data_IF_160320182708
#
_entry.id   IF_160320182708
#
_cell.length_a   1.000
_cell.length_b   1.000
_cell.length_c   1.000
_cell.angle_alpha   90.00
_cell.angle_beta   90.00
_cell.angle_gamma   90.00
#
_symmetry.space_group_name_H-M   'P 1'
#
loop_
_entity.id
_entity.type
_entity.pdbx_description
1 polymer ?
#
# COMPACT_ATOMS: atom_id res chain seq x y z
N UNK A 1 12.33 -16.98 49.35
CA UNK A 1 13.24 -15.76 49.06
C UNK A 1 13.23 -15.27 47.20
N UNK A 2 12.38 -14.54 47.51
CA UNK A 2 12.00 -13.93 45.67
C UNK A 2 13.20 -12.98 44.93
N UNK A 3 13.83 -13.36 44.15
CA UNK A 3 14.70 -12.06 43.88
C UNK A 3 14.04 -11.28 42.73
N UNK A 4 13.34 -9.79 43.47
CA UNK A 4 12.52 -9.13 42.27
C UNK A 4 13.80 -8.46 41.27
N UNK A 5 13.20 -8.62 39.93
CA UNK A 5 13.93 -8.01 39.22
C UNK A 5 14.19 -6.45 39.03
N UNK A 6 15.22 -5.41 38.59
CA UNK A 6 14.60 -4.10 39.10
C UNK A 6 14.22 -3.69 37.54
N UNK A 7 13.64 -2.48 38.20
CA UNK A 7 12.59 -1.68 36.98
C UNK A 7 13.70 -0.93 36.37
N UNK A 8 14.18 -0.80 34.96
CA UNK A 8 14.68 -0.30 34.72
C UNK A 8 13.63 1.57 34.17
N UNK A 9 14.46 2.10 35.26
CA UNK A 9 13.69 3.78 35.37
C UNK A 9 14.56 4.29 34.37
N UNK A 10 13.44 5.51 33.59
CA UNK A 10 13.90 6.10 32.52
C UNK A 10 14.74 7.26 33.41
N UNK A 11 15.57 7.69 32.42
CA UNK A 11 16.52 8.78 32.92
C UNK A 11 16.26 10.44 32.15
N UNK A 12 15.54 10.08 32.56
CA UNK A 12 14.94 11.99 32.15
C UNK A 12 14.18 12.66 33.80
N UNK A 13 13.98 13.85 33.81
CA UNK A 13 13.12 14.25 34.95
C UNK A 13 12.22 14.92 34.39
N UNK A 14 11.13 15.17 34.71
CA UNK A 14 9.29 15.49 34.82
C UNK A 14 9.44 16.76 35.23
N UNK A 15 9.69 18.16 34.65
CA UNK A 15 9.19 19.35 35.60
C UNK A 15 7.31 19.47 35.50
N UNK A 16 6.89 19.64 36.47
CA UNK A 16 5.81 20.02 36.61
C UNK A 16 5.57 21.86 36.27
N UNK A 17 4.46 22.31 35.71
CA UNK A 17 3.81 22.92 35.63
C UNK A 17 3.75 23.84 37.23
N UNK A 18 4.70 24.96 36.83
CA UNK A 18 3.84 26.26 37.97
C UNK A 18 4.33 27.47 37.01
N UNK A 19 3.09 28.78 37.63
CA UNK A 19 2.10 29.26 37.11
C UNK A 19 2.52 30.78 38.15
N UNK A 20 3.29 31.68 37.32
CA UNK A 20 3.34 33.20 38.39
C UNK A 20 4.46 33.83 39.53
N UNK A 21 5.23 34.26 38.30
CA UNK A 21 5.22 36.08 38.94
C UNK A 21 6.84 36.38 39.68
N UNK A 22 7.21 37.26 39.04
CA UNK A 22 8.27 38.14 39.47
C UNK A 22 9.62 38.44 40.20
N UNK A 23 10.59 39.23 39.64
CA UNK A 23 11.54 40.12 39.76
C UNK A 23 12.72 39.62 39.71
N UNK A 24 13.39 40.28 38.96
CA UNK A 24 14.73 41.01 38.12
C UNK A 24 15.89 40.30 39.16
N UNK A 25 17.06 40.17 38.86
CA UNK A 25 18.89 40.68 38.69
C UNK A 25 19.35 40.69 37.64
N UNK A 26 19.49 41.92 37.46
CA UNK A 26 21.02 41.79 36.02
C UNK A 26 22.15 41.48 36.65
N UNK A 27 22.72 40.05 35.50
CA UNK A 27 24.57 40.49 35.40
C UNK A 27 24.94 39.82 33.97
N UNK A 28 25.63 40.79 33.59
CA UNK A 28 26.58 40.51 32.77
C UNK A 28 26.75 39.47 31.46
N UNK A 29 27.09 39.61 29.56
CA UNK A 29 26.89 38.75 28.57
C UNK A 29 28.64 38.05 29.01
N UNK A 30 27.82 36.65 28.91
CA UNK A 30 28.53 36.05 27.72
C UNK A 30 28.43 35.00 26.59
N UNK A 31 29.07 35.60 25.43
CA UNK A 31 28.59 34.50 24.33
C UNK A 31 28.87 33.50 24.35
N UNK A 32 27.69 32.27 24.08
CA UNK A 32 27.85 31.25 24.19
C UNK A 32 28.20 30.20 23.12
N UNK A 33 28.94 29.47 22.68
CA UNK A 33 29.80 28.68 21.78
C UNK A 33 28.12 28.01 21.03
N UNK A 34 28.62 27.96 20.19
CA UNK A 34 27.82 27.35 18.91
C UNK A 34 28.16 26.16 18.39
N UNK A 35 28.06 24.81 19.17
CA UNK A 35 27.56 23.60 19.00
C UNK A 35 26.80 22.83 20.00
N UNK A 36 25.48 23.09 19.75
CA UNK A 36 24.12 22.05 20.17
C UNK A 36 22.91 22.65 19.41
N UNK A 37 22.77 22.08 17.74
CA UNK A 37 21.81 21.60 17.29
C UNK A 37 20.40 21.23 18.23
N UNK A 38 20.08 21.85 19.21
CA UNK A 38 18.69 21.44 19.54
C UNK A 38 18.24 20.67 18.49
N UNK A 39 18.04 19.31 19.23
CA UNK A 39 17.06 18.66 18.02
C UNK A 39 15.50 19.48 18.45
N UNK A 40 14.95 19.52 17.24
CA UNK A 40 13.64 19.97 17.22
C UNK A 40 12.87 19.23 17.96
N UNK A 41 12.42 19.49 19.12
CA UNK A 41 12.03 18.63 20.29
C UNK A 41 10.25 18.47 19.72
N UNK A 42 9.56 17.23 19.97
CA UNK A 42 8.34 17.26 19.05
C UNK A 42 7.26 17.63 19.99
N UNK A 43 6.44 18.44 19.96
CA UNK A 43 5.19 18.77 20.77
C UNK A 43 4.60 17.60 21.71
N UNK A 44 4.36 17.58 22.88
CA UNK A 44 3.73 17.09 24.09
C UNK A 44 2.45 16.37 22.98
N UNK A 45 1.49 16.51 22.71
CA UNK A 45 0.72 17.15 21.53
C UNK A 45 0.56 16.01 20.22
N UNK A 46 1.75 16.06 19.88
CA UNK A 46 1.93 15.51 18.23
C UNK A 46 2.82 14.33 19.03
N UNK A 47 3.69 13.73 19.96
CA UNK A 47 4.20 12.66 20.55
C UNK A 47 3.09 11.77 20.83
N UNK A 48 2.28 12.72 21.33
CA UNK A 48 0.97 11.67 21.98
C UNK A 48 0.00 11.20 20.78
N UNK A 49 0.21 12.12 19.48
CA UNK A 49 -0.67 11.31 18.26
C UNK A 49 0.20 10.25 17.58
N UNK A 50 1.39 10.03 17.52
CA UNK A 50 2.53 9.18 16.97
C UNK A 50 2.37 8.15 17.58
N UNK A 51 2.16 8.26 18.94
CA UNK A 51 1.83 7.32 20.06
C UNK A 51 0.58 6.67 19.77
N UNK A 52 -0.55 7.59 19.70
CA UNK A 52 -1.60 6.61 19.07
C UNK A 52 -1.37 5.76 17.77
N UNK A 53 -1.41 6.25 17.02
CA UNK A 53 -1.30 5.85 15.83
C UNK A 53 -0.14 4.59 15.58
N UNK A 54 0.64 5.09 16.25
CA UNK A 54 1.77 3.28 16.42
C UNK A 54 1.37 2.67 16.68
N UNK A 55 0.71 2.74 17.88
CA UNK A 55 -0.22 1.98 18.66
C UNK A 55 -1.74 1.32 17.73
N UNK A 56 -2.48 1.74 17.00
CA UNK A 56 -3.40 1.65 15.78
C UNK A 56 -2.31 0.58 15.03
N UNK A 57 -1.27 1.05 14.41
CA UNK A 57 -0.55 0.01 13.35
C UNK A 57 -0.23 -0.74 14.21
N UNK A 58 0.37 -1.18 14.97
CA UNK A 58 0.96 -2.13 16.01
C UNK A 58 -0.44 -3.50 16.45
N UNK A 59 -1.06 -2.51 16.42
CA UNK A 59 -2.92 -3.42 16.40
C UNK A 59 -2.92 -4.38 15.39
N UNK A 60 -3.07 -3.50 14.48
CA UNK A 60 -3.55 -4.27 12.83
C UNK A 60 -2.65 -4.84 12.83
N UNK A 61 -1.57 -4.71 12.63
CA UNK A 61 -0.02 -5.92 12.43
C UNK A 61 -0.61 -7.22 13.24
N UNK A 62 -1.29 -6.60 14.42
CA UNK A 62 -1.34 -8.50 15.13
C UNK A 62 -2.61 -8.89 14.68
N UNK A 63 -3.42 -7.98 14.42
CA UNK A 63 -5.31 -9.01 14.38
C UNK A 63 -4.82 -9.14 12.38
N UNK A 64 -3.46 -9.18 11.95
CA UNK A 64 -3.35 -9.58 10.08
C UNK A 64 -2.65 -11.00 10.64
N UNK A 65 -1.62 -10.70 11.41
CA UNK A 65 -0.93 -11.89 12.37
C UNK A 65 -2.06 -13.30 12.80
N UNK A 66 -2.93 -12.78 13.31
CA UNK A 66 -3.97 -13.77 14.07
C UNK A 66 -4.80 -14.51 12.81
N UNK A 67 -5.26 -13.75 11.65
CA UNK A 67 -5.69 -13.60 10.73
C UNK A 67 -5.53 -14.74 10.20
N UNK A 68 -3.28 -14.84 10.01
CA UNK A 68 -3.15 -15.25 9.04
C UNK A 68 -3.10 -16.70 9.24
N UNK A 69 -3.14 -17.23 10.87
CA UNK A 69 -2.85 -18.03 11.80
C UNK A 69 -3.88 -18.72 12.58
N UNK A 70 -5.43 -19.25 12.03
CA UNK A 70 -6.32 -20.23 12.79
C UNK A 70 -5.95 -20.60 13.92
N UNK A 71 -4.65 -21.68 13.95
CA UNK A 71 -4.64 -22.98 14.83
C UNK A 71 -3.10 -22.17 15.62
N UNK A 72 -3.41 -21.01 16.95
CA UNK A 72 -3.08 -21.08 18.28
C UNK A 72 -4.16 -19.90 18.69
N UNK A 73 -4.32 -20.38 20.33
CA UNK A 73 -4.53 -19.44 20.85
C UNK A 73 -6.09 -18.83 20.85
N UNK A 74 -7.69 -19.84 21.17
CA UNK A 74 -9.16 -19.77 20.95
C UNK A 74 -9.50 -19.67 22.57
N UNK A 75 -8.46 -18.94 23.28
CA UNK A 75 -8.77 -18.83 24.98
C UNK A 75 -8.51 -17.68 25.58
N UNK A 76 -8.85 -16.68 24.64
CA UNK A 76 -8.91 -15.03 25.53
C UNK A 76 -9.83 -14.74 24.84
N UNK A 77 -10.92 -14.64 24.59
CA UNK A 77 -12.15 -13.87 23.47
C UNK A 77 -13.22 -13.43 24.32
N UNK A 78 -13.23 -13.80 25.30
CA UNK A 78 -14.52 -13.73 26.46
C UNK A 78 -15.10 -13.01 27.45
N UNK A 79 -13.78 -11.63 27.61
CA UNK A 79 -13.95 -10.72 28.60
C UNK A 79 -13.76 -9.43 28.39
N UNK A 80 -13.57 -8.84 26.82
CA UNK A 80 -13.74 -7.82 26.50
C UNK A 80 -14.60 -7.07 25.81
N UNK A 81 -15.94 -8.18 25.31
CA UNK A 81 -16.89 -7.01 24.67
C UNK A 81 -17.62 -6.77 25.33
N UNK A 82 -17.92 -6.67 26.82
CA UNK A 82 -18.85 -5.64 27.40
C UNK A 82 -18.38 -4.16 27.88
N UNK A 83 -17.30 -3.76 27.41
CA UNK A 83 -16.62 -2.64 27.94
C UNK A 83 -17.16 -1.22 26.66
N UNK A 84 -17.59 -1.07 25.59
CA UNK A 84 -17.92 -0.38 24.79
C UNK A 84 -18.94 0.39 24.31
N UNK A 85 -19.78 0.65 25.55
CA UNK A 85 -20.49 1.65 25.87
C UNK A 85 -20.27 2.55 27.02
N UNK A 86 -20.34 3.81 26.69
CA UNK A 86 -19.57 5.14 26.95
C UNK A 86 -18.48 5.41 27.32
N UNK A 87 -17.93 5.89 25.98
CA UNK A 87 -17.26 7.30 26.81
C UNK A 87 -17.41 8.42 25.04
N UNK A 88 -17.49 10.00 25.19
CA UNK A 88 -17.83 10.78 25.31
C UNK A 88 -17.37 10.78 23.70
N UNK A 89 -18.14 11.56 23.25
CA UNK A 89 -17.93 12.42 21.51
C UNK A 89 -16.75 13.87 21.53
N UNK A 90 -15.43 13.74 21.80
CA UNK A 90 -14.65 14.37 21.04
C UNK A 90 -14.39 14.76 19.87
N UNK A 91 -14.93 15.55 19.40
CA UNK A 91 -14.57 15.86 18.10
C UNK A 91 -13.51 16.25 17.75
N UNK A 92 -12.42 15.34 17.50
CA UNK A 92 -11.00 15.61 17.53
C UNK A 92 -10.72 16.33 15.60
N UNK A 93 -10.60 17.46 15.21
CA UNK A 93 -10.89 17.85 14.03
C UNK A 93 -8.86 17.44 13.57
N UNK A 94 -9.89 16.62 12.65
CA UNK A 94 -8.26 15.64 11.61
C UNK A 94 -7.83 16.67 10.49
N UNK A 95 -7.91 18.04 10.96
CA UNK A 95 -7.53 19.14 9.72
C UNK A 95 -6.32 19.69 9.76
N UNK A 96 -5.72 19.23 10.97
CA UNK A 96 -3.70 19.53 11.22
C UNK A 96 -2.95 18.65 11.15
N UNK A 97 -3.28 18.13 10.43
CA UNK A 97 -1.73 17.12 9.88
C UNK A 97 -1.10 18.49 8.34
N UNK A 98 -0.73 19.20 8.96
CA UNK A 98 0.38 19.71 7.60
C UNK A 98 1.90 19.25 7.64
N UNK A 99 1.74 17.78 7.75
CA UNK A 99 3.11 17.24 8.21
C UNK A 99 4.20 16.22 7.10
N UNK A 100 4.58 17.12 6.05
CA UNK A 100 4.77 17.16 4.96
C UNK A 100 5.64 17.77 3.96
N UNK A 101 6.48 18.72 3.76
CA UNK A 101 6.71 19.35 2.59
C UNK A 101 7.05 18.60 1.20
N UNK A 102 5.92 19.42 0.49
CA UNK A 102 5.81 18.22 -0.67
C UNK A 102 6.84 19.07 -1.61
N UNK A 103 7.96 18.54 -1.70
CA UNK A 103 9.44 18.28 -2.72
C UNK A 103 8.37 17.79 -4.12
N UNK A 104 8.03 18.79 -4.71
CA UNK A 104 7.75 19.02 -6.09
C UNK A 104 9.06 18.07 -6.99
N UNK A 105 7.97 16.78 -7.28
CA UNK A 105 9.06 16.04 -7.70
C UNK A 105 8.63 15.75 -9.61
N UNK A 106 9.16 16.59 -10.17
CA UNK A 106 8.92 16.40 -11.85
C UNK A 106 9.22 15.11 -12.14
N UNK A 107 8.05 14.53 -12.87
CA UNK A 107 8.36 13.24 -13.31
C UNK A 107 9.38 13.48 -14.51
N UNK A 108 10.81 13.18 -14.36
CA UNK A 108 11.55 12.88 -15.53
C UNK A 108 10.77 11.84 -16.10
N UNK A 109 10.33 12.31 -17.96
CA UNK A 109 10.37 11.08 -19.22
C UNK A 109 11.49 10.67 -18.95
N UNK A 110 11.22 9.61 -18.53
CA UNK A 110 12.24 8.09 -18.67
C UNK A 110 11.47 7.85 -19.82
N UNK A 111 12.43 7.48 -20.71
CA UNK A 111 12.31 7.48 -22.54
C UNK A 111 12.76 5.85 -22.15
N UNK A 112 11.45 5.07 -22.60
CA UNK A 112 10.76 3.90 -22.50
C UNK A 112 11.68 3.23 -23.78
N UNK A 113 12.62 2.45 -23.68
CA UNK A 113 12.75 2.07 -25.16
C UNK A 113 11.70 1.35 -25.51
N UNK A 114 11.65 1.79 -26.56
CA UNK A 114 10.73 0.65 -27.56
C UNK A 114 10.80 -1.18 -28.02
N UNK A 115 12.04 -1.26 -27.98
CA UNK A 115 12.14 -2.77 -27.80
C UNK A 115 12.36 -3.27 -26.36
N UNK A 116 12.45 -2.23 -25.65
CA UNK A 116 12.27 -3.17 -24.10
C UNK A 116 10.73 -3.09 -23.85
N UNK A 117 9.72 -2.04 -24.57
CA UNK A 117 8.28 -2.59 -24.47
C UNK A 117 8.20 -3.68 -25.27
N UNK A 118 8.14 -4.03 -26.09
CA UNK A 118 7.93 -4.74 -27.26
C UNK A 118 8.60 -6.42 -27.11
N UNK A 119 9.68 -6.38 -26.15
CA UNK A 119 9.73 -7.80 -25.18
C UNK A 119 9.04 -8.09 -24.57
N UNK A 120 8.58 -6.94 -23.38
CA UNK A 120 7.48 -7.32 -22.14
C UNK A 120 6.13 -7.33 -22.97
N UNK A 121 5.67 -7.00 -23.93
CA UNK A 121 4.05 -7.42 -24.59
C UNK A 121 4.45 -8.56 -25.03
N UNK A 122 5.53 -9.19 -25.32
CA UNK A 122 5.25 -10.88 -25.82
C UNK A 122 4.94 -11.67 -24.62
N UNK A 123 5.08 -11.21 -23.18
CA UNK A 123 4.63 -11.91 -22.18
C UNK A 123 3.42 -11.39 -21.37
N UNK A 124 2.45 -10.54 -22.21
CA UNK A 124 1.48 -9.97 -21.57
C UNK A 124 0.13 -11.22 -22.19
N UNK A 125 -0.76 -11.62 -21.43
CA UNK A 125 -1.77 -12.24 -21.40
C UNK A 125 -2.81 -11.62 -22.50
N UNK A 126 -2.92 -12.18 -23.76
CA UNK A 126 -3.93 -11.55 -24.71
C UNK A 126 -5.22 -12.01 -24.63
N UNK A 127 -5.38 -13.06 -23.44
CA UNK A 127 -7.10 -13.08 -23.41
C UNK A 127 -7.84 -12.98 -22.18
N UNK A 128 -7.01 -11.62 -21.53
CA UNK A 128 -7.21 -11.15 -20.07
C UNK A 128 -9.01 -10.39 -20.22
N UNK A 129 -10.05 -10.92 -19.63
CA UNK A 129 -11.11 -10.35 -19.47
C UNK A 129 -10.89 -9.83 -19.16
N UNK A 130 -12.17 -8.91 -18.91
CA UNK A 130 -12.32 -7.19 -18.61
C UNK A 130 -12.44 -7.22 -16.86
N UNK A 131 -11.70 -6.66 -16.39
CA UNK A 131 -11.64 -6.97 -14.83
C UNK A 131 -12.96 -5.95 -14.22
N UNK A 132 -13.62 -6.73 -12.93
CA UNK A 132 -14.81 -6.68 -12.75
C UNK A 132 -14.69 -5.42 -11.42
N UNK A 133 -15.50 -4.25 -11.72
CA UNK A 133 -15.88 -2.92 -10.91
C UNK A 133 -16.04 -3.25 -10.12
N UNK A 134 -16.31 -2.62 -8.82
CA UNK A 134 -18.18 -2.35 -8.05
C UNK A 134 -19.29 -2.17 -8.55
N UNK A 135 -19.31 -1.52 -9.69
CA UNK A 135 -21.02 -1.48 -10.19
C UNK A 135 -21.29 -2.80 -10.92
N UNK A 136 -19.90 -3.32 -11.37
CA UNK A 136 -20.45 -5.16 -11.53
C UNK A 136 -20.57 -6.24 -11.10
N UNK A 137 -20.18 -5.95 -10.09
CA UNK A 137 -20.69 -6.67 -8.80
C UNK A 137 -22.05 -6.95 -8.18
N UNK A 138 -22.20 -5.76 -8.71
CA UNK A 138 -23.54 -5.25 -7.52
C UNK A 138 -24.25 -5.70 -8.16
N UNK A 139 -24.62 -5.27 -9.60
CA UNK A 139 -25.12 -5.69 -11.03
C UNK A 139 -25.33 -7.18 -10.60
N UNK A 140 -24.57 -8.06 -10.46
CA UNK A 140 -24.46 -9.54 -10.56
C UNK A 140 -25.19 -9.81 -9.02
N UNK A 141 -24.81 -9.03 -8.26
CA UNK A 141 -25.62 -9.51 -6.41
C UNK A 141 -27.17 -9.08 -6.70
N UNK A 142 -27.45 -8.11 -7.42
CA UNK A 142 -28.52 -7.55 -7.63
C UNK A 142 -29.77 -8.44 -8.89
N UNK A 143 -28.90 -9.30 -10.08
CA UNK A 143 -29.49 -10.23 -10.48
C UNK A 143 -29.82 -11.79 -9.90
N UNK A 144 -28.69 -12.10 -9.14
CA UNK A 144 -29.05 -13.27 -8.10
C UNK A 144 -30.29 -12.85 -7.45
N UNK A 145 -30.54 -11.95 -6.81
CA UNK A 145 -31.53 -11.46 -5.77
C UNK A 145 -32.69 -11.39 -6.54
N UNK A 146 -32.88 -10.65 -7.63
CA UNK A 146 -34.36 -10.64 -8.46
C UNK A 146 -33.94 -11.95 -8.94
N UNK A 147 -33.27 -12.80 -9.80
CA UNK A 147 -33.65 -13.78 -10.12
C UNK A 147 -34.79 -14.99 -9.71
N UNK A 148 -34.73 -14.37 -8.27
CA UNK A 148 -36.41 -14.98 -7.51
C UNK A 148 -37.72 -14.17 -7.40
N UNK A 149 -37.47 -12.78 -8.14
CA UNK A 149 -38.00 -12.10 -8.44
C UNK A 149 -38.35 -11.05 -9.56
N UNK A 150 -38.88 -11.40 -10.79
CA UNK A 150 -39.17 -10.76 -12.32
C UNK A 150 -39.05 -8.87 -12.02
N UNK A 151 -38.27 -8.29 -12.41
CA UNK A 151 -38.49 -7.17 -13.41
C UNK A 151 -37.38 -6.62 -13.82
N UNK A 152 -37.25 -5.95 -15.24
CA UNK A 152 -36.15 -5.37 -15.82
C UNK A 152 -36.12 -3.54 -15.35
N UNK A 153 -35.89 -3.31 -14.23
CA UNK A 153 -35.35 -2.38 -13.59
C UNK A 153 -33.96 -1.83 -12.96
N UNK A 154 -33.22 -1.10 -13.46
CA UNK A 154 -31.69 -0.82 -12.77
C UNK A 154 -31.54 -0.69 -11.46
N UNK A 155 -30.92 -2.09 -11.03
CA UNK A 155 -30.83 -2.40 -9.69
C UNK A 155 -30.84 -1.62 -8.62
N UNK A 156 -31.64 -0.72 -7.70
CA UNK A 156 -31.56 -0.06 -6.84
C UNK A 156 -31.50 -0.56 -5.27
N UNK A 157 -30.47 -0.25 -4.37
CA UNK A 157 -30.20 -1.02 -3.27
C UNK A 157 -31.40 -0.98 -2.56
N UNK A 158 -31.72 -1.67 -2.21
CA UNK A 158 -33.06 -1.47 -0.52
C UNK A 158 -32.89 -0.28 0.37
N UNK A 159 -32.49 0.73 -0.09
CA UNK A 159 -32.22 2.19 1.34
C UNK A 159 -33.53 2.95 1.13
N UNK A 160 -33.47 3.53 2.24
CA UNK A 160 -34.39 4.52 2.32
C UNK A 160 -34.08 6.10 1.38
N UNK A 161 -35.47 6.29 0.87
CA UNK A 161 -34.96 7.00 -0.44
C UNK A 161 -34.55 8.77 -0.11
N UNK A 162 -34.80 8.88 1.46
CA UNK A 162 -33.69 10.15 1.75
C UNK A 162 -32.34 10.00 1.90
N UNK A 163 -31.25 8.85 2.17
CA UNK A 163 -30.84 8.41 1.71
C UNK A 163 -30.24 8.23 0.20
N UNK A 164 -31.04 7.63 -0.83
CA UNK A 164 -30.52 7.60 -1.65
C UNK A 164 -30.45 8.94 -2.48
N UNK A 165 -31.28 9.88 -2.21
CA UNK A 165 -31.39 11.18 -2.54
C UNK A 165 -29.94 11.76 -2.23
N UNK A 166 -29.94 12.01 -0.67
CA UNK A 166 -28.54 12.53 -0.61
C UNK A 166 -27.31 11.63 -1.10
N UNK A 167 -27.27 10.79 -0.72
CA UNK A 167 -25.45 10.01 -1.92
C UNK A 167 -25.78 10.30 -3.05
N UNK A 168 -27.00 10.44 -3.75
CA UNK A 168 -26.50 10.70 -5.19
C UNK A 168 -26.52 12.32 -5.15
N UNK A 169 -26.84 12.83 -4.27
CA UNK A 169 -26.60 14.86 -4.55
C UNK A 169 -25.18 14.61 -4.19
N UNK A 170 -24.50 14.10 -3.00
CA UNK A 170 -23.11 13.39 -2.63
C UNK A 170 -22.30 13.06 -4.15
N UNK A 171 -22.32 12.58 -4.92
CA UNK A 171 -22.10 11.76 -5.90
C UNK A 171 -21.51 12.97 -7.25
N UNK A 172 -23.02 13.85 -7.51
CA UNK A 172 -22.53 15.17 -8.08
C UNK A 172 -21.66 16.26 -7.61
N UNK A 173 -21.48 16.54 -6.36
CA UNK A 173 -20.57 17.12 -5.59
C UNK A 173 -18.77 16.38 -5.76
N UNK A 174 -19.06 14.78 -5.84
CA UNK A 174 -17.41 14.81 -5.92
C UNK A 174 -17.55 14.62 -6.75
N UNK A 175 -17.89 14.94 -8.48
CA UNK A 175 -17.65 14.80 -10.04
C UNK A 175 -16.90 16.38 -9.92
N UNK A 176 -17.60 17.47 -8.90
CA UNK A 176 -16.92 18.67 -9.30
C UNK A 176 -15.65 19.08 -8.04
N UNK A 177 -15.52 18.33 -7.17
CA UNK A 177 -14.80 18.72 -6.44
C UNK A 177 -13.04 18.93 -6.47
N UNK A 178 -12.80 20.06 -6.29
CA UNK A 178 -11.29 20.28 -6.43
C UNK A 178 -10.35 20.31 -5.18
N UNK A 179 -11.20 21.51 -4.37
CA UNK A 179 -10.01 21.46 -2.77
C UNK A 179 -11.27 21.61 -2.10
N UNK A 180 -11.38 22.02 -0.54
CA UNK A 180 -11.91 22.00 0.20
C UNK A 180 -12.35 20.66 1.59
N UNK A 181 -12.99 20.88 2.31
CA UNK A 181 -13.57 19.81 3.47
C UNK A 181 -14.23 18.82 2.36
N UNK A 182 -14.29 17.90 3.11
CA UNK A 182 -14.97 16.37 2.51
C UNK A 182 -16.69 17.01 3.40
N UNK A 183 -17.58 16.34 3.02
CA UNK A 183 -18.98 16.67 3.40
C UNK A 183 -19.26 15.60 4.68
N UNK A 184 -19.31 15.59 5.60
CA UNK A 184 -19.79 14.67 6.89
C UNK A 184 -20.06 13.66 6.33
N UNK A 185 -21.11 13.34 5.82
CA UNK A 185 -21.77 12.41 5.04
C UNK A 185 -21.09 11.23 4.26
N UNK A 186 -19.95 11.83 3.57
CA UNK A 186 -18.75 10.86 3.12
C UNK A 186 -17.95 10.52 3.74
N UNK A 187 -17.75 11.18 4.74
CA UNK A 187 -16.50 10.88 6.01
C UNK A 187 -17.47 9.62 6.94
N UNK A 188 -18.41 9.50 7.33
CA UNK A 188 -19.09 8.18 7.57
C UNK A 188 -19.33 7.09 6.96
N UNK A 189 -19.37 7.31 5.62
CA UNK A 189 -19.28 5.97 4.93
C UNK A 189 -18.47 4.72 5.04
N UNK A 190 -17.16 4.81 5.73
CA UNK A 190 -16.38 3.71 6.64
C UNK A 190 -16.96 3.30 7.41
N UNK A 191 -17.89 3.65 8.32
CA UNK A 191 -18.48 3.57 9.37
C UNK A 191 -19.63 2.49 9.44
N UNK A 192 -20.60 2.36 7.95
CA UNK A 192 -21.55 2.47 7.43
C UNK A 192 -21.44 0.65 7.45
N UNK A 193 -22.32 0.01 8.02
CA UNK A 193 -22.54 -1.67 7.54
C UNK A 193 -22.74 -1.66 6.11
N UNK A 194 -23.69 -1.06 5.36
CA UNK A 194 -23.76 -1.24 3.77
C UNK A 194 -22.73 -0.38 2.98
N UNK A 195 -21.42 -0.17 3.53
CA UNK A 195 -20.65 0.82 2.69
C UNK A 195 -20.78 0.85 1.35
N UNK A 196 -20.23 -0.41 0.89
CA UNK A 196 -20.44 -0.70 -0.85
C UNK A 196 -21.42 0.20 -1.27
N UNK A 197 -22.76 -0.34 -1.09
CA UNK A 197 -23.86 0.03 -1.69
C UNK A 197 -24.11 1.30 -1.52
N UNK A 198 -24.13 2.16 -0.33
CA UNK A 198 -23.89 3.72 -0.58
C UNK A 198 -22.69 4.16 -1.11
N UNK A 199 -21.59 3.82 -1.13
CA UNK A 199 -20.22 3.75 -2.24
C UNK A 199 -20.81 3.86 -3.69
N UNK A 200 -21.70 3.19 -4.19
CA UNK A 200 -22.15 2.84 -5.44
C UNK A 200 -23.33 3.75 -5.96
N UNK A 201 -23.69 4.82 -4.86
CA UNK A 201 -24.67 5.13 -5.21
C UNK A 201 -23.72 6.48 -5.57
N UNK A 202 -22.67 7.29 -5.08
CA UNK A 202 -21.99 8.04 -5.27
C UNK A 202 -21.34 7.88 -6.68
N UNK A 203 -21.54 7.16 -7.61
CA UNK A 203 -20.63 6.76 -8.91
C UNK A 203 -19.65 7.41 -8.90
N UNK A 204 -18.55 6.26 -8.63
CA UNK A 204 -17.00 6.39 -8.04
C UNK A 204 -16.12 6.55 -9.37
N UNK A 205 -16.66 6.23 -10.47
CA UNK A 205 -16.23 6.23 -11.62
C UNK A 205 -16.21 8.10 -12.26
N UNK A 206 -17.20 8.72 -11.60
CA UNK A 206 -17.41 10.17 -12.47
C UNK A 206 -16.79 11.16 -11.21
N UNK A 207 -16.04 10.93 -10.17
CA UNK A 207 -15.26 11.63 -9.23
C UNK A 207 -14.39 12.34 -9.69
N UNK A 208 -14.14 13.39 -9.60
CA UNK A 208 -12.54 14.26 -9.95
C UNK A 208 -11.21 13.40 -9.29
N UNK A 209 -10.31 13.26 -10.22
CA UNK A 209 -8.90 13.13 -9.42
C UNK A 209 -8.16 13.43 -8.23
N UNK A 210 -9.29 14.76 -7.92
CA UNK A 210 -8.80 15.67 -6.01
C UNK A 210 -9.98 14.96 -5.26
N UNK A 211 -10.92 14.82 -5.51
CA UNK A 211 -12.09 13.62 -4.90
C UNK A 211 -11.56 12.30 -4.47
N UNK A 212 -11.21 11.79 -5.60
CA UNK A 212 -10.77 10.24 -5.25
C UNK A 212 -9.35 10.21 -4.04
N UNK A 213 -8.51 11.45 -4.53
CA UNK A 213 -7.43 11.61 -3.50
C UNK A 213 -8.24 11.36 -1.85
N UNK A 214 -8.80 12.53 -2.05
CA UNK A 214 -9.38 12.79 -0.60
C UNK A 214 -10.27 11.03 -0.13
N UNK A 215 -11.04 10.49 -0.78
CA UNK A 215 -11.64 9.68 -0.41
C UNK A 215 -10.62 8.26 -0.39
N UNK A 216 -9.58 8.40 -1.00
CA UNK A 216 -8.65 7.36 -0.62
C UNK A 216 -7.54 7.66 0.54
N UNK A 217 -7.39 8.56 1.29
CA UNK A 217 -7.39 9.53 2.03
C UNK A 217 -8.29 8.84 3.58
N UNK A 218 -9.31 9.52 3.68
CA UNK A 218 -10.19 8.95 4.73
C UNK A 218 -10.69 7.29 4.50
N UNK A 219 -10.62 6.53 3.11
CA UNK A 219 -10.66 5.16 3.55
C UNK A 219 -9.29 4.07 3.98
N UNK A 220 -8.59 5.11 3.22
CA UNK A 220 -7.21 4.41 3.81
C UNK A 220 -6.92 4.39 5.16
N UNK A 221 -7.64 5.59 6.04
CA UNK A 221 -7.27 5.56 7.91
C UNK A 221 -8.48 5.22 8.17
N UNK A 222 -9.78 5.29 8.26
CA UNK A 222 -10.62 4.45 8.46
C UNK A 222 -11.67 2.97 8.16
N UNK A 223 -11.00 2.32 7.09
CA UNK A 223 -11.37 1.15 6.69
C UNK A 223 -10.57 0.22 7.29
N UNK A 224 -10.67 -1.23 7.96
CA UNK A 224 -10.36 -2.14 8.29
C UNK A 224 -9.43 -2.55 6.52
N UNK A 225 -8.58 -3.68 6.95
CA UNK A 225 -7.95 -4.26 5.80
C UNK A 225 -8.41 -4.48 4.47
N UNK A 226 -9.31 -5.64 5.11
CA UNK A 226 -10.37 -6.39 4.00
C UNK A 226 -11.20 -5.37 3.17
N UNK A 227 -11.76 -4.42 4.03
CA UNK A 227 -12.65 -3.48 3.41
C UNK A 227 -12.05 -2.35 2.53
N UNK A 228 -10.84 -1.91 2.85
CA UNK A 228 -9.83 -0.97 2.35
C UNK A 228 -9.46 -1.86 0.88
N UNK A 229 -9.13 -3.31 0.82
CA UNK A 229 -8.95 -4.21 -0.05
C UNK A 229 -9.84 -4.04 -1.42
N UNK A 230 -11.03 -4.30 -0.84
CA UNK A 230 -12.07 -4.36 -1.73
C UNK A 230 -12.39 -2.68 -2.45
N UNK A 231 -12.32 -1.59 -1.82
CA UNK A 231 -12.34 -0.55 -2.50
C UNK A 231 -10.91 -0.27 -3.21
N UNK A 232 -9.72 -0.53 -2.95
CA UNK A 232 -8.48 -0.39 -3.99
C UNK A 232 -8.54 -1.13 -5.14
N UNK A 233 -9.27 -2.45 -4.71
CA UNK A 233 -9.20 -3.49 -5.83
C UNK A 233 -10.71 -3.23 -7.20
N UNK A 234 -11.90 -2.23 -6.62
CA UNK A 234 -13.19 -2.31 -7.43
C UNK A 234 -13.37 -0.65 -7.72
N UNK A 235 -12.88 0.56 -7.15
CA UNK A 235 -12.56 1.29 -7.21
C UNK A 235 -11.27 2.15 -7.92
N UNK A 236 -10.39 1.56 -6.80
CA UNK A 236 -8.95 2.90 -7.16
C UNK A 236 -8.32 2.38 -8.28
N UNK A 237 -8.07 1.16 -8.46
CA UNK A 237 -7.45 0.41 -9.41
C UNK A 237 -8.19 0.64 -10.89
N UNK A 238 -9.31 0.09 -11.34
CA UNK A 238 -9.55 0.61 -12.39
C UNK A 238 -9.60 1.79 -12.96
N UNK A 239 -9.59 3.15 -12.01
CA UNK A 239 -9.55 4.42 -12.46
C UNK A 239 -8.21 5.42 -12.37
N UNK A 240 -7.36 4.14 -12.02
CA UNK A 240 -6.05 4.69 -12.14
C UNK A 240 -5.54 4.38 -13.76
N UNK A 241 -5.83 2.68 -13.97
CA UNK A 241 -5.38 2.29 -14.97
C UNK A 241 -6.29 2.63 -16.65
N UNK A 242 -7.80 3.25 -16.39
CA UNK A 242 -8.47 4.58 -17.02
C UNK A 242 -7.74 5.90 -17.20
N UNK A 243 -7.35 6.39 -16.62
CA UNK A 243 -6.22 7.48 -16.56
C UNK A 243 -5.22 7.32 -17.42
N UNK A 244 -4.02 6.64 -17.14
CA UNK A 244 -2.95 6.28 -17.96
C UNK A 244 -3.35 5.35 -19.42
N UNK A 245 -4.81 4.58 -19.60
CA UNK A 245 -4.67 4.58 -20.63
C UNK A 245 -5.27 5.53 -21.96
N UNK A 246 -6.21 6.58 -21.19
CA UNK A 246 -6.24 7.69 -21.59
C UNK A 246 -5.55 8.79 -21.87
N UNK A 247 -4.41 9.19 -20.70
CA UNK A 247 -3.71 10.09 -20.74
C UNK A 247 -2.41 10.38 -20.93
N UNK A 248 -1.90 8.52 -21.15
CA UNK A 248 -0.77 7.81 -21.23
C UNK A 248 0.58 8.69 -20.20
N UNK A 249 -0.40 9.33 -18.91
CA UNK A 249 0.74 9.64 -17.82
C UNK A 249 -0.18 9.34 -16.89
N UNK A 250 -0.18 9.30 -15.55
CA UNK A 250 -1.17 9.36 -14.61
C UNK A 250 -1.68 11.26 -13.58
N UNK A 251 -2.83 11.65 -13.47
CA UNK A 251 -2.61 12.55 -12.98
C UNK A 251 -2.00 12.67 -11.46
N UNK A 252 -1.78 13.58 -11.30
CA UNK A 252 -1.16 14.40 -9.72
C UNK A 252 -1.61 13.79 -8.77
N UNK A 253 -3.14 13.89 -8.32
CA UNK A 253 -4.03 13.69 -7.22
C UNK A 253 -4.18 11.95 -7.12
N UNK A 254 -4.38 10.93 -8.50
CA UNK A 254 -4.33 9.89 -8.53
C UNK A 254 -3.07 9.14 -8.52
N UNK A 255 -1.73 9.79 -8.42
CA UNK A 255 -0.54 9.21 -8.09
C UNK A 255 -0.31 9.47 -6.31
N UNK A 256 -0.93 10.93 -5.81
CA UNK A 256 -1.08 10.80 -4.42
C UNK A 256 -1.75 9.75 -3.85
N UNK A 257 -3.39 10.03 -4.17
CA UNK A 257 -3.95 8.32 -3.87
C UNK A 257 -2.94 7.07 -3.91
N UNK A 258 -2.86 6.75 -4.55
CA UNK A 258 -1.82 5.57 -4.79
C UNK A 258 -1.01 5.71 -3.50
N UNK A 259 -0.36 6.79 -3.20
CA UNK A 259 0.79 7.04 -2.52
C UNK A 259 0.55 6.73 -0.98
N UNK A 260 -1.51 7.52 -0.60
CA UNK A 260 -1.97 7.39 0.75
C UNK A 260 -2.40 5.73 0.52
N UNK A 261 -2.62 4.65 -0.31
CA UNK A 261 -2.99 3.73 -0.23
C UNK A 261 -1.91 2.89 0.29
N UNK A 262 -0.68 3.27 -0.02
CA UNK A 262 0.05 2.13 0.86
C UNK A 262 0.72 1.98 2.02
N UNK A 263 -0.15 3.69 3.12
CA UNK A 263 -0.27 3.32 4.63
C UNK A 263 -0.79 1.77 4.70
N UNK A 264 -1.60 1.43 4.13
CA UNK A 264 -2.05 0.09 4.50
C UNK A 264 -0.90 -1.51 3.36
N UNK A 265 -0.49 -1.89 3.98
CA UNK A 265 0.34 -2.52 2.85
C UNK A 265 -0.48 -3.48 2.38
N UNK A 266 -0.76 -4.02 3.39
CA UNK A 266 -1.38 -5.39 3.36
C UNK A 266 -2.92 -5.46 2.47
N UNK A 267 -3.73 -3.87 2.22
CA UNK A 267 -4.74 -4.02 1.66
C UNK A 267 -3.91 -3.65 0.07
N UNK A 268 -3.03 -2.72 0.08
CA UNK A 268 -2.07 -1.86 -0.93
C UNK A 268 -2.42 -3.45 -2.09
N UNK A 269 -1.20 -4.53 -1.57
CA UNK A 269 -0.70 -5.59 -1.43
C UNK A 269 -1.78 -6.65 -2.42
N UNK A 270 -2.93 -6.70 -1.99
CA UNK A 270 -4.16 -7.34 -2.54
C UNK A 270 -5.20 -6.83 -3.17
N UNK A 271 -4.78 -5.54 -2.97
CA UNK A 271 -6.21 -4.63 -3.65
C UNK A 271 -5.85 -4.07 -4.92
N UNK A 272 -4.48 -3.51 -5.21
CA UNK A 272 -3.61 -3.07 -6.07
C UNK A 272 -2.44 -3.71 -6.88
N UNK A 273 -1.26 -4.20 -6.23
CA UNK A 273 -0.41 -5.42 -6.52
C UNK A 273 -0.68 -6.79 -7.26
N UNK A 274 -1.53 -7.43 -6.45
CA UNK A 274 -1.27 -8.84 -7.34
C UNK A 274 -2.50 -8.84 -7.85
N UNK A 275 -3.46 -8.18 -8.13
CA UNK A 275 -4.90 -7.78 -9.20
C UNK A 275 -4.20 -7.33 -10.33
N UNK A 276 -3.02 -6.61 -10.29
CA UNK A 276 -2.41 -5.68 -11.73
C UNK A 276 -1.77 -6.97 -12.23
N UNK A 277 -0.78 -7.23 -11.48
CA UNK A 277 0.13 -8.72 -11.69
C UNK A 277 -0.91 -10.06 -12.77
N UNK A 278 -1.70 -10.16 -11.65
CA UNK A 278 -2.74 -11.14 -12.14
C UNK A 278 -3.61 -11.35 -13.25
N UNK A 279 -3.71 -9.80 -13.83
CA UNK A 279 -4.38 -9.14 -14.24
C UNK A 279 -4.18 -9.62 -16.30
N UNK A 280 -2.38 -10.40 -16.06
CA UNK A 280 -1.57 -9.94 -17.41
C UNK A 280 -1.68 -9.50 -18.36
N UNK A 281 -2.65 -8.22 -17.71
CA UNK A 281 -2.27 -6.92 -18.97
C UNK A 281 -1.67 -5.62 -18.38
N UNK A 282 -0.88 -5.68 -17.54
CA UNK A 282 -0.18 -4.75 -16.68
C UNK A 282 1.06 -4.26 -17.89
N UNK A 283 0.86 -2.74 -18.15
CA UNK A 283 1.82 -2.44 -18.98
C UNK A 283 3.16 -1.41 -18.37
N UNK A 284 4.43 -1.54 -19.22
CA UNK A 284 4.92 -0.97 -18.57
C UNK A 284 4.95 0.58 -17.90
N UNK A 285 3.95 1.21 -18.43
CA UNK A 285 3.86 2.19 -17.87
C UNK A 285 2.92 2.15 -16.78
N UNK A 286 2.51 1.55 -16.73
CA UNK A 286 1.15 0.82 -15.06
C UNK A 286 2.26 0.44 -14.23
N UNK A 287 3.16 -0.55 -14.76
CA UNK A 287 4.70 -1.25 -13.79
C UNK A 287 5.21 0.03 -13.41
N UNK A 288 5.59 1.28 -13.98
CA UNK A 288 6.37 2.33 -13.89
C UNK A 288 6.40 2.94 -12.90
N UNK A 289 4.68 3.64 -13.07
CA UNK A 289 4.32 4.71 -11.64
C UNK A 289 4.06 3.72 -10.82
N UNK A 290 3.52 2.43 -11.06
CA UNK A 290 3.32 1.97 -9.32
C UNK A 290 4.22 1.49 -8.79
N UNK A 291 5.04 1.09 -9.28
CA UNK A 291 7.07 0.40 -9.00
C UNK A 291 7.72 2.08 -8.18
N UNK A 292 7.23 2.99 -8.75
CA UNK A 292 8.02 4.36 -8.66
C UNK A 292 7.37 4.47 -6.79
N UNK A 293 6.22 4.02 -6.99
CA UNK A 293 5.37 5.07 -5.70
C UNK A 293 5.93 3.47 -4.45
N UNK A 294 6.32 2.17 -4.77
CA UNK A 294 6.66 0.77 -4.03
C UNK A 294 8.34 1.63 -3.49
N UNK A 295 9.03 2.11 -4.50
CA UNK A 295 10.30 2.56 -4.60
C UNK A 295 10.62 3.82 -3.30
N UNK A 296 9.66 4.70 -3.46
CA UNK A 296 9.66 5.58 -2.93
C UNK A 296 9.56 5.89 -1.48
N UNK A 297 7.92 4.86 -1.17
CA UNK A 297 7.75 4.76 0.40
C UNK A 297 8.25 3.70 1.11
N UNK A 298 8.38 3.83 2.05
CA UNK A 298 8.84 2.27 2.95
C UNK A 298 7.36 1.59 3.70
N UNK A 299 7.57 0.02 3.62
CA UNK A 299 7.05 -1.01 3.22
C UNK A 299 7.77 -1.74 4.51
N UNK A 300 7.17 -2.12 5.48
CA UNK A 300 7.28 -2.67 6.79
C UNK A 300 7.95 -4.23 6.11
N UNK A 301 8.85 -4.54 6.58
CA UNK A 301 9.54 -5.74 6.13
C UNK A 301 8.85 -7.18 5.98
N UNK A 302 7.77 -7.49 6.61
CA UNK A 302 7.23 -8.61 7.24
C UNK A 302 6.01 -8.18 5.67
N UNK A 303 5.19 -7.34 5.39
CA UNK A 303 4.65 -6.67 4.37
C UNK A 303 5.31 -6.65 3.00
N UNK A 304 6.18 -6.70 2.86
CA UNK A 304 7.29 -6.95 1.86
C UNK A 304 7.69 -8.27 1.38
N UNK A 305 8.27 -8.84 2.48
CA UNK A 305 8.52 -10.20 2.62
C UNK A 305 6.94 -11.27 1.42
N UNK A 306 6.16 -10.89 2.69
CA UNK A 306 4.96 -11.67 1.77
C UNK A 306 4.67 -11.12 0.64
N UNK A 307 4.77 -10.08 -0.32
CA UNK A 307 4.40 -9.65 -1.35
C UNK A 307 5.38 -10.21 -2.12
N UNK A 308 7.03 -10.17 -2.10
CA UNK A 308 7.79 -10.96 -2.94
C UNK A 308 7.29 -12.46 -2.76
N UNK A 309 6.90 -12.94 -1.81
CA UNK A 309 6.80 -14.58 -1.67
C UNK A 309 5.67 -14.58 -2.97
N UNK A 310 4.43 -13.82 -3.03
CA UNK A 310 3.23 -13.76 -3.72
C UNK A 310 3.39 -13.77 -5.23
N UNK A 311 4.55 -13.10 -5.32
CA UNK A 311 4.80 -12.51 -6.84
C UNK A 311 5.75 -13.81 -7.65
N UNK A 312 6.32 -14.28 -6.95
CA UNK A 312 8.18 -15.29 -7.43
C UNK A 312 6.23 -16.41 -7.45
N UNK A 313 5.59 -17.23 -6.53
CA UNK A 313 5.20 -17.98 -6.69
C UNK A 313 4.15 -18.02 -8.09
N UNK A 314 3.57 -16.39 -8.27
CA UNK A 314 2.46 -15.90 -9.46
C UNK A 314 3.00 -16.28 -10.55
N UNK A 315 2.04 -16.41 -11.59
CA UNK A 315 2.31 -16.77 -13.30
C UNK A 315 3.18 -15.64 -13.60
N UNK A 316 4.06 -15.76 -14.74
CA UNK A 316 5.20 -15.08 -15.15
C UNK A 316 4.54 -13.91 -15.96
N UNK A 317 4.52 -12.65 -15.69
CA UNK A 317 4.13 -11.46 -16.44
C UNK A 317 5.44 -10.67 -16.71
N UNK A 318 5.75 -10.02 -18.01
CA UNK A 318 7.36 -9.33 -18.10
C UNK A 318 7.38 -7.98 -16.85
N UNK A 319 6.56 -7.76 -16.83
CA UNK A 319 6.69 -6.73 -15.73
C UNK A 319 6.68 -6.52 -14.27
N UNK A 320 6.17 -8.41 -14.11
CA UNK A 320 5.91 -9.04 -12.47
C UNK A 320 7.64 -8.60 -12.01
N UNK A 321 8.67 -9.02 -12.84
CA UNK A 321 10.32 -8.75 -12.83
C UNK A 321 10.58 -7.86 -12.68
N UNK A 322 9.99 -6.67 -12.99
CA UNK A 322 9.81 -5.20 -12.85
C UNK A 322 9.43 -5.05 -10.98
N UNK A 323 8.24 -5.13 -10.26
CA UNK A 323 7.63 -5.18 -9.19
C UNK A 323 8.35 -6.62 -8.26
N UNK A 324 9.73 -7.17 -8.83
CA UNK A 324 10.56 -8.17 -8.06
C UNK A 324 11.54 -7.59 -7.85
N UNK A 325 12.29 -6.74 -8.67
CA UNK A 325 13.36 -5.99 -8.70
C UNK A 325 13.57 -5.24 -7.38
N UNK A 326 12.34 -4.02 -7.79
CA UNK A 326 11.84 -3.15 -6.44
C UNK A 326 11.82 -3.72 -4.94
N UNK A 327 11.30 -4.93 -4.91
CA UNK A 327 10.95 -5.25 -3.36
C UNK A 327 12.59 -5.12 -2.67
N UNK A 328 13.37 -6.18 -3.79
CA UNK A 328 14.70 -6.65 -3.38
C UNK A 328 15.58 -5.41 -3.31
N UNK A 329 15.35 -4.33 -4.10
CA UNK A 329 16.01 -3.36 -3.56
C UNK A 329 16.08 -2.61 -2.24
N UNK A 330 14.69 -2.59 -1.53
CA UNK A 330 14.63 -2.34 -0.22
C UNK A 330 15.51 -3.08 0.69
N UNK A 331 15.94 -4.18 0.25
CA UNK A 331 17.65 -4.30 0.98
C UNK A 331 17.00 -4.75 2.17
N UNK A 332 15.81 -5.39 2.08
CA UNK A 332 15.37 -6.21 3.77
C UNK A 332 15.85 -7.42 4.00
N UNK A 333 15.98 -7.79 5.28
CA UNK A 333 16.09 -9.37 5.71
C UNK A 333 15.14 -9.96 5.27
N UNK A 334 15.33 -10.75 4.43
CA UNK A 334 14.41 -11.67 3.99
C UNK A 334 14.32 -13.31 4.85
N UNK A 335 13.10 -13.71 4.76
CA UNK A 335 12.67 -15.44 5.73
C UNK A 335 13.43 -16.21 4.42
N UNK A 336 14.03 -17.15 5.12
CA UNK A 336 14.51 -18.28 3.97
C UNK A 336 13.49 -18.83 2.98
N UNK A 337 12.29 -19.12 3.42
CA UNK A 337 11.29 -19.52 2.47
C UNK A 337 11.20 -18.61 1.24
N UNK A 338 11.47 -17.07 1.79
CA UNK A 338 10.82 -15.87 0.75
C UNK A 338 12.22 -16.30 -0.27
N UNK A 339 13.57 -16.87 0.44
CA UNK A 339 14.70 -16.45 -0.82
C UNK A 339 14.18 -18.01 -1.62
N UNK A 340 14.04 -18.88 -0.72
CA UNK A 340 13.78 -20.30 -1.51
C UNK A 340 12.91 -20.36 -2.83
N UNK A 341 11.72 -19.52 -2.47
CA UNK A 341 10.71 -19.08 -3.54
C UNK A 341 11.34 -18.46 -4.70
N UNK A 342 12.22 -17.27 -4.18
CA UNK A 342 12.58 -15.98 -5.50
C UNK A 342 13.74 -16.98 -6.55
N UNK A 343 14.49 -18.14 -5.69
CA UNK A 343 15.32 -18.81 -6.50
C UNK A 343 14.54 -20.09 -7.11
N UNK A 344 13.43 -20.83 -6.77
CA UNK A 344 12.62 -21.22 -7.36
C UNK A 344 11.79 -20.86 -8.57
N UNK A 345 11.39 -19.55 -8.47
CA UNK A 345 10.25 -18.31 -9.47
C UNK A 345 12.02 -18.06 -10.56
N UNK A 346 13.11 -17.46 -10.55
CA UNK A 346 13.99 -18.16 -11.70
C UNK A 346 13.98 -19.05 -12.28
N UNK A 347 14.23 -20.56 -11.17
CA UNK A 347 14.51 -21.49 -12.21
C UNK A 347 13.53 -21.92 -12.91
N UNK A 348 12.08 -21.47 -12.86
CA UNK A 348 11.63 -21.95 -13.90
C UNK A 348 11.58 -21.70 -15.21
N UNK A 349 12.50 -20.79 -15.47
CA UNK A 349 12.94 -19.95 -16.74
C UNK A 349 14.53 -20.73 -17.22
N UNK A 350 15.00 -21.92 -16.80
CA UNK A 350 15.62 -22.41 -16.91
C UNK A 350 15.73 -23.53 -18.67
N UNK A 351 14.72 -23.89 -19.09
CA UNK A 351 14.37 -24.56 -20.24
C UNK A 351 13.05 -23.67 -20.82
N UNK A 352 13.00 -22.22 -20.59
CA UNK A 352 12.02 -20.95 -21.31
C UNK A 352 12.96 -21.01 -22.84
N UNK A 353 12.23 -20.74 -23.55
CA UNK A 353 12.50 -21.10 -25.37
C UNK A 353 12.63 -19.11 -25.40
N UNK A 354 11.45 -18.34 -24.56
CA UNK A 354 11.29 -16.97 -25.14
C UNK A 354 12.76 -16.43 -24.22
N UNK A 355 13.17 -15.60 -25.05
CA UNK A 355 14.17 -14.40 -25.01
C UNK A 355 13.87 -13.43 -23.53
N UNK A 356 14.47 -13.58 -22.51
CA UNK A 356 14.32 -13.25 -21.55
C UNK A 356 14.22 -11.70 -21.82
N UNK A 357 13.62 -10.58 -20.96
CA UNK A 357 13.69 -9.43 -21.36
C UNK A 357 15.05 -8.55 -19.87
N UNK A 358 15.44 -7.46 -20.07
CA UNK A 358 16.36 -6.88 -19.53
C UNK A 358 16.42 -7.17 -18.19
N UNK A 359 15.13 -6.43 -17.51
CA UNK A 359 14.74 -6.66 -16.60
C UNK A 359 14.81 -7.85 -15.98
N UNK A 360 13.96 -8.92 -16.13
CA UNK A 360 14.43 -9.90 -15.88
C UNK A 360 16.35 -10.36 -15.20
N UNK A 361 16.67 -9.81 -15.86
CA UNK A 361 18.38 -10.61 -15.73
C UNK A 361 18.36 -9.35 -14.39
N UNK A 362 17.95 -8.25 -14.30
CA UNK A 362 18.36 -6.91 -13.41
C UNK A 362 17.48 -7.73 -12.16
N UNK A 363 16.74 -7.68 -12.30
CA UNK A 363 16.27 -8.50 -11.02
C UNK A 363 16.83 -9.47 -10.63
N UNK A 364 17.15 -10.34 -11.22
CA UNK A 364 18.49 -11.86 -10.88
C UNK A 364 19.47 -11.04 -10.41
N UNK A 365 20.00 -9.78 -10.90
CA UNK A 365 21.11 -9.23 -10.29
C UNK A 365 20.94 -8.63 -8.83
N UNK A 366 20.14 -7.95 -8.78
CA UNK A 366 20.02 -7.55 -7.29
C UNK A 366 19.57 -8.63 -6.72
N UNK A 367 19.15 -9.52 -6.87
CA UNK A 367 18.97 -10.79 -6.15
C UNK A 367 19.72 -11.46 -5.34
N UNK A 368 21.10 -11.56 -6.23
CA UNK A 368 22.39 -11.82 -5.96
C UNK A 368 23.35 -11.42 -5.38
N UNK A 369 23.19 -10.09 -5.41
CA UNK A 369 24.12 -9.11 -5.31
C UNK A 369 23.95 -8.77 -3.38
N UNK A 370 22.44 -8.68 -3.47
CA UNK A 370 22.12 -8.54 -1.69
C UNK A 370 22.11 -9.87 -0.98
N UNK A 371 21.52 -11.11 -1.51
CA UNK A 371 21.44 -12.06 -0.93
C UNK A 371 22.41 -13.49 -1.49
N UNK A 372 23.48 -13.06 -1.86
CA UNK A 372 24.42 -14.32 -2.25
C UNK A 372 24.97 -14.83 -0.55
N UNK A 373 25.04 -14.40 0.49
CA UNK A 373 25.52 -14.55 1.81
C UNK A 373 24.42 -15.73 2.44
N UNK A 374 22.96 -15.47 1.91
CA UNK A 374 22.20 -16.31 2.28
C UNK A 374 21.98 -17.74 1.39
N UNK A 375 22.49 -17.69 0.26
CA UNK A 375 22.24 -18.87 -0.61
C UNK A 375 23.22 -19.96 -0.34
N UNK A 376 22.30 -21.03 -0.84
CA UNK A 376 23.46 -22.64 -0.59
C UNK A 376 24.38 -23.18 -1.60
N UNK A 377 24.84 -23.66 -1.66
CA UNK A 377 25.91 -23.93 -2.58
C UNK A 377 25.22 -24.47 -3.68
N UNK A 378 24.14 -25.12 -4.05
CA UNK A 378 23.32 -25.49 -4.63
C UNK A 378 22.71 -24.82 -5.74
N UNK A 379 22.32 -23.98 -4.51
CA UNK A 379 21.67 -22.85 -5.59
C UNK A 379 22.04 -22.16 -6.20
N UNK A 380 23.43 -21.58 -5.72
CA UNK A 380 24.43 -20.72 -6.08
C UNK A 380 25.24 -21.67 -7.61
N UNK A 381 25.32 -22.82 -7.44
CA UNK A 381 25.22 -23.78 -8.96
C UNK A 381 24.02 -23.67 -9.76
N UNK A 382 22.80 -23.98 -9.84
CA UNK A 382 21.47 -23.76 -10.49
C UNK A 382 21.38 -22.40 -10.79
N UNK A 383 21.62 -21.59 -10.14
CA UNK A 383 21.65 -20.24 -10.72
C UNK A 383 22.92 -19.67 -11.88
N UNK A 384 23.93 -20.47 -11.29
CA UNK A 384 25.18 -20.14 -12.32
C UNK A 384 24.85 -21.21 -13.82
N UNK A 385 23.90 -22.41 -13.91
CA UNK A 385 23.80 -22.97 -14.72
C UNK A 385 22.29 -22.12 -15.79
N UNK A 386 21.75 -21.45 -15.02
CA UNK A 386 20.42 -20.46 -15.43
C UNK A 386 21.18 -19.63 -16.25
N UNK A 387 21.56 -18.91 -15.44
CA UNK A 387 22.43 -17.85 -16.30
C UNK A 387 23.34 -18.10 -17.47
N UNK A 388 23.83 -19.38 -17.75
CA UNK A 388 24.64 -20.23 -18.58
C UNK A 388 23.76 -20.39 -20.05
N UNK A 389 22.55 -20.08 -19.83
CA UNK A 389 21.24 -20.81 -20.68
C UNK A 389 21.04 -19.41 -20.90
N UNK A 390 20.62 -18.63 -20.06
CA UNK A 390 19.65 -17.41 -20.26
C UNK A 390 20.93 -16.06 -20.07
N UNK A 391 21.43 -15.64 -21.73
CA UNK A 391 22.36 -14.85 -21.33
C UNK A 391 21.82 -13.65 -21.66
N UNK A 392 22.47 -12.56 -20.85
CA UNK A 392 22.28 -11.29 -21.11
C UNK A 392 23.77 -10.38 -21.59
N UNK A 393 24.22 -9.76 -22.64
CA UNK A 393 25.92 -9.90 -22.98
C UNK A 393 26.20 -8.70 -21.58
N UNK A 394 25.46 -7.89 -21.16
CA UNK A 394 26.24 -6.90 -19.96
C UNK A 394 25.90 -7.09 -18.89
N UNK A 395 24.69 -7.72 -18.41
CA UNK A 395 24.28 -8.05 -17.08
C UNK A 395 24.98 -9.46 -16.20
N UNK A 396 25.03 -10.65 -17.54
CA UNK A 396 25.08 -12.18 -17.19
C UNK A 396 26.74 -11.99 -16.56
N UNK A 397 27.42 -11.36 -16.90
CA UNK A 397 28.99 -11.11 -16.47
C UNK A 397 28.78 -10.79 -15.02
N UNK A 398 28.22 -9.73 -14.23
CA UNK A 398 28.35 -8.98 -13.54
C UNK A 398 27.28 -10.30 -12.53
N UNK A 399 26.12 -10.76 -13.04
CA UNK A 399 25.36 -12.01 -12.14
C UNK A 399 26.70 -13.36 -11.47
N UNK A 400 27.67 -13.73 -12.84
CA UNK A 400 28.65 -14.41 -12.20
C UNK A 400 29.69 -13.95 -10.98
N UNK A 401 30.36 -13.09 -11.67
CA UNK A 401 30.90 -12.29 -10.53
C UNK A 401 30.46 -11.99 -9.38
N UNK A 402 28.92 -11.82 -9.15
CA UNK A 402 28.76 -11.58 -7.86
C UNK A 402 28.31 -13.52 -7.24
N UNK A 403 28.13 -14.46 -8.06
CA UNK A 403 27.81 -15.73 -7.57
C UNK A 403 29.39 -16.25 -7.30
N UNK A 404 30.47 -15.61 -7.44
CA UNK A 404 32.11 -15.63 -7.12
C UNK A 404 31.81 -15.13 -6.01
#
# INVERSE_FOLDING_TARGET
MEKKRARHQNPKPFIPEDNDSVASAKKRSKAAKHHQKQETMISSGMSSKILKEALIQQKEIQEEAEQANPTSNAFVVAEEEAARHQQEDEDDDFDDFSGFSETQTHFGDEEIDEDEEKLLEAFLSKEAGPQRTLADLIIEKIKQENANFSSDTQPMPKLDPSILDLYKGLGEFLSRYTAGKMPKAFKHIPSMQLWEDVLYLTKPESWSPNAMYQATRIFASNLGVKKAELFYRLVLLPRIRDDIKQNKRLHFALYQALKKSLYKPAAFNKGILFPLCKSGTCNLREAVIVGSIIQKVSIPMLHSSAALLKLAEMEYCGTTSYFIKLLLEKKYALPYRVLDAVVAHFMRFLDETRIMPVIWHQSLLAFVQRYKNELTKEDKQNLRTLVGKQKHKLVTPEIIRELD
#
